data_IF_059284973369
#
_entry.id   IF_059284973369
#
_cell.length_a   1.000
_cell.length_b   1.000
_cell.length_c   1.000
_cell.angle_alpha   90.00
_cell.angle_beta   90.00
_cell.angle_gamma   90.00
#
_symmetry.space_group_name_H-M   'P 1'
#
loop_
_entity.id
_entity.type
_entity.pdbx_description
1 polymer ?
#
# COMPACT_ATOMS: atom_id res chain seq x y z
N UNK A 1 5.01 -10.03 -8.95
CA UNK A 1 5.60 -9.27 -9.87
C UNK A 1 5.67 -7.74 -9.82
N UNK A 2 6.29 -7.31 -8.44
CA UNK A 2 6.58 -6.21 -8.11
C UNK A 2 7.65 -6.44 -7.53
N UNK A 3 9.05 -6.72 -8.42
CA UNK A 3 10.01 -7.63 -7.70
C UNK A 3 11.20 -5.69 -7.38
N UNK A 4 11.15 -5.01 -9.06
CA UNK A 4 11.65 -3.55 -8.59
C UNK A 4 11.02 -2.75 -7.69
N UNK A 5 9.44 -2.69 -7.49
CA UNK A 5 8.92 -1.69 -6.30
C UNK A 5 9.61 -2.53 -4.76
N UNK A 6 9.73 -3.36 -5.10
CA UNK A 6 10.23 -3.99 -3.14
C UNK A 6 11.77 -4.04 -3.19
N UNK A 7 12.75 -4.03 -4.29
CA UNK A 7 13.88 -3.71 -3.82
C UNK A 7 13.86 -1.68 -3.88
N UNK A 8 13.24 -1.10 -4.30
CA UNK A 8 13.50 0.43 -4.27
C UNK A 8 12.90 0.94 -2.72
N UNK A 9 11.87 0.38 -2.09
CA UNK A 9 11.87 0.45 -0.94
C UNK A 9 12.48 0.09 0.10
N UNK A 10 12.91 -1.52 0.06
CA UNK A 10 14.44 -2.01 0.56
C UNK A 10 15.50 -1.27 0.99
N UNK A 11 15.84 -0.37 -0.50
CA UNK A 11 16.69 0.27 -0.50
C UNK A 11 16.84 1.70 0.14
N UNK A 12 15.67 2.47 -0.27
CA UNK A 12 14.91 3.42 0.72
C UNK A 12 14.83 3.73 1.86
N UNK A 13 14.89 2.38 2.62
CA UNK A 13 14.32 2.14 4.48
C UNK A 13 15.58 0.96 4.86
N UNK A 14 16.52 1.46 5.10
CA UNK A 14 17.32 -0.20 5.64
C UNK A 14 17.08 0.32 7.03
N UNK A 15 16.38 0.93 7.37
CA UNK A 15 16.28 1.04 9.01
C UNK A 15 14.88 0.24 9.38
N UNK A 16 14.21 -0.19 8.21
CA UNK A 16 12.99 -1.15 8.90
C UNK A 16 12.89 -2.02 9.47
N UNK A 17 12.26 -1.91 10.45
CA UNK A 17 12.24 -3.26 11.21
C UNK A 17 11.69 -4.83 10.72
N UNK A 18 12.13 -5.72 11.25
CA UNK A 18 11.90 -6.85 10.16
C UNK A 18 10.39 -7.33 9.63
N UNK A 19 9.52 -6.62 11.35
CA UNK A 19 8.37 -6.64 10.73
C UNK A 19 7.44 -6.01 9.71
N UNK A 20 7.95 -4.45 10.04
CA UNK A 20 7.17 -3.61 9.10
C UNK A 20 7.61 -3.40 7.36
N UNK A 21 8.70 -4.40 7.53
CA UNK A 21 9.63 -5.19 6.08
C UNK A 21 8.41 -5.80 5.44
N UNK A 22 8.38 -6.98 6.07
CA UNK A 22 6.96 -8.45 6.12
C UNK A 22 6.00 -7.74 5.45
N UNK A 23 5.62 -6.86 6.58
CA UNK A 23 3.90 -6.45 6.38
C UNK A 23 3.84 -5.65 4.75
N UNK A 24 5.19 -4.52 4.63
CA UNK A 24 4.83 -4.13 3.33
C UNK A 24 4.82 -4.72 1.86
N UNK A 25 6.02 -6.15 2.11
CA UNK A 25 6.34 -7.00 1.23
C UNK A 25 4.84 -8.11 0.82
N UNK A 26 4.35 -8.29 2.19
CA UNK A 26 2.64 -9.33 2.14
C UNK A 26 1.69 -8.24 1.53
N UNK A 27 1.85 -7.17 1.36
CA UNK A 27 1.04 -5.99 0.77
C UNK A 27 1.31 -5.95 -0.68
N UNK A 28 2.21 -5.64 -1.10
CA UNK A 28 2.66 -5.57 -2.28
C UNK A 28 3.07 -7.23 -3.45
N UNK A 29 3.31 -7.85 -2.62
CA UNK A 29 3.40 -9.44 -3.05
C UNK A 29 1.70 -10.14 -3.50
N UNK A 30 0.55 -9.15 -2.81
CA UNK A 30 -0.64 -9.46 -2.98
C UNK A 30 -1.38 -8.58 -3.56
N UNK A 31 -0.54 -7.53 -4.50
CA UNK A 31 -1.14 -6.58 -5.36
C UNK A 31 -2.30 -5.39 -4.38
N UNK A 32 -2.27 -5.97 -3.09
CA UNK A 32 -3.18 -4.92 -2.48
C UNK A 32 -4.47 -5.80 -1.79
N UNK A 33 -4.51 -6.73 -2.68
CA UNK A 33 -5.68 -7.42 -2.48
C UNK A 33 -5.31 -8.97 -0.78
N UNK A 34 -4.89 -7.77 0.21
CA UNK A 34 -4.80 -8.74 1.41
C UNK A 34 -5.66 -9.46 2.01
N UNK A 35 -6.44 -9.55 1.49
CA UNK A 35 -8.10 -9.89 1.95
C UNK A 35 -8.24 -8.92 3.68
N UNK A 36 -9.00 -9.36 3.92
CA UNK A 36 -10.05 -8.82 5.55
C UNK A 36 -8.81 -8.26 6.43
N UNK A 37 -8.29 -7.26 7.03
CA UNK A 37 -7.44 -7.07 7.77
C UNK A 37 -7.12 -8.38 8.98
N UNK A 38 -8.80 -9.21 9.24
CA UNK A 38 -8.91 -10.03 10.07
C UNK A 38 -7.79 -11.65 9.47
N UNK A 39 -7.61 -11.30 8.26
CA UNK A 39 -7.20 -12.32 7.59
C UNK A 39 -5.92 -12.04 7.92
N UNK A 40 -4.88 -10.75 7.55
CA UNK A 40 -3.86 -10.52 7.72
C UNK A 40 -3.48 -10.83 9.70
N UNK A 41 -4.60 -10.40 9.97
CA UNK A 41 -3.76 -10.34 11.53
C UNK A 41 -3.41 -12.11 11.53
N UNK A 42 -3.98 -12.98 11.14
CA UNK A 42 -4.12 -14.05 11.38
C UNK A 42 -2.86 -14.80 10.27
N UNK A 43 -2.84 -14.26 9.47
CA UNK A 43 -1.26 -14.38 8.67
C UNK A 43 -0.05 -14.40 9.03
N UNK A 44 -0.42 -13.24 10.13
CA UNK A 44 0.90 -12.77 10.84
C UNK A 44 0.76 -13.05 12.54
N UNK A 45 0.06 -14.16 12.58
CA UNK A 45 0.32 -14.84 14.00
C UNK A 45 -0.65 -14.02 14.54
N UNK A 46 -1.17 -12.88 14.35
CA UNK A 46 -2.17 -12.08 15.27
C UNK A 46 -3.17 -12.23 15.92
N UNK A 47 -4.40 -11.87 16.85
CA UNK A 47 -5.25 -13.00 17.85
C UNK A 47 -5.91 -11.82 16.73
N UNK A 48 -6.47 -10.61 16.44
CA UNK A 48 -7.51 -9.87 15.65
C UNK A 48 -6.90 -8.94 15.04
N UNK A 49 -7.75 -7.96 14.20
CA UNK A 49 -6.98 -6.41 13.69
C UNK A 49 -6.49 -5.42 14.12
N UNK A 50 -7.22 -5.39 15.64
CA UNK A 50 -6.75 -4.48 16.53
C UNK A 50 -5.62 -4.25 17.29
N UNK A 51 -4.47 -5.48 17.00
CA UNK A 51 -3.16 -5.72 17.17
C UNK A 51 -2.88 -5.65 16.33
N UNK A 52 -3.44 -6.00 14.91
CA UNK A 52 -2.66 -5.61 13.76
C UNK A 52 -2.56 -4.12 13.61
N UNK A 53 -3.71 -3.32 13.89
CA UNK A 53 -3.33 -1.72 14.12
C UNK A 53 -2.84 -1.42 14.94
N UNK A 54 -2.88 -1.76 16.14
CA UNK A 54 -1.69 -1.67 17.24
C UNK A 54 0.00 -1.92 16.73
N UNK A 55 0.32 -2.70 16.06
CA UNK A 55 1.61 -3.02 15.37
C UNK A 55 2.02 -2.11 14.47
N UNK A 56 1.14 -1.50 13.90
CA UNK A 56 0.99 -0.74 12.34
C UNK A 56 1.75 0.26 13.11
N UNK A 57 0.94 0.95 14.31
CA UNK A 57 1.03 1.57 14.87
C UNK A 57 2.22 1.91 15.93
N UNK A 58 2.64 1.22 16.15
CA UNK A 58 4.34 1.07 17.01
C UNK A 58 4.98 0.89 15.78
N UNK A 59 5.32 0.29 14.51
CA UNK A 59 6.24 -0.33 13.76
C UNK A 59 5.87 1.52 13.13
N UNK A 60 5.03 2.51 13.00
CA UNK A 60 4.99 4.19 13.15
C UNK A 60 4.52 3.79 10.82
N UNK A 61 4.11 2.46 10.29
CA UNK A 61 3.44 2.39 9.34
C UNK A 61 1.62 2.85 9.33
N UNK A 62 1.75 3.53 8.31
CA UNK A 62 0.00 3.85 7.94
C UNK A 62 -0.79 2.46 8.46
N UNK A 63 -2.11 2.72 8.24
CA UNK A 63 -3.21 1.48 8.28
C UNK A 63 -2.55 0.45 7.13
N UNK A 64 -3.12 -0.49 7.50
CA UNK A 64 -3.47 -1.42 6.46
C UNK A 64 -4.51 -0.96 4.97
N UNK A 65 -5.50 -0.47 5.26
CA UNK A 65 -6.42 -0.16 4.34
C UNK A 65 -5.33 0.89 3.16
N UNK A 66 -4.91 2.01 4.05
CA UNK A 66 -4.06 2.63 3.30
C UNK A 66 -3.27 2.01 2.03
N UNK A 67 -2.20 0.95 3.03
CA UNK A 67 -0.94 0.59 2.20
C UNK A 67 -1.89 -0.69 0.83
N UNK A 68 -2.50 -1.15 1.01
CA UNK A 68 -3.39 -2.17 0.95
C UNK A 68 -3.89 -1.15 -0.42
N UNK A 69 -4.44 0.10 -0.10
CA UNK A 69 -5.03 1.16 -1.31
C UNK A 69 -3.92 1.44 -2.67
N UNK A 70 -2.84 1.82 -2.16
CA UNK A 70 -1.29 1.90 -2.76
C UNK A 70 -1.23 0.85 -3.74
N UNK A 71 -0.72 -0.60 -2.62
CA UNK A 71 -0.46 -1.55 -3.36
C UNK A 71 -1.33 -1.70 -4.58
N UNK A 72 -2.74 -1.38 -4.12
CA UNK A 72 -3.88 -1.89 -5.34
C UNK A 72 -3.08 -0.38 -6.92
N UNK A 73 -3.52 0.40 -6.46
CA UNK A 73 -2.83 1.84 -7.88
C UNK A 73 -1.87 1.14 -8.17
N UNK A 74 -0.71 0.60 -7.13
CA UNK A 74 0.71 0.32 -8.42
C UNK A 74 0.11 -0.65 -9.10
N UNK A 75 -0.16 -1.84 -8.40
CA UNK A 75 -0.44 -2.90 -9.89
C UNK A 75 -1.47 -3.01 -10.54
N UNK A 76 -2.62 -1.56 -10.63
CA UNK A 76 -3.67 -1.53 -11.60
C UNK A 76 -1.91 -0.55 -12.33
N UNK A 77 -1.46 0.73 -12.32
CA UNK A 77 -0.57 1.82 -13.16
C UNK A 77 0.45 0.61 -13.88
N UNK A 78 0.90 -0.06 -12.85
CA UNK A 78 1.82 -0.88 -14.25
C UNK A 78 1.35 -2.10 -14.50
N UNK A 79 0.40 -2.61 -14.51
CA UNK A 79 -0.74 -3.55 -15.18
C UNK A 79 -0.91 -2.56 -16.52
N UNK A 80 -1.16 -1.27 -16.27
CA UNK A 80 -1.00 -0.55 -17.49
C UNK A 80 -0.17 0.08 -18.29
N UNK A 81 1.04 0.11 -18.04
CA UNK A 81 2.07 0.60 -18.57
C UNK A 81 2.63 -0.82 -19.28
N UNK A 82 2.59 -2.32 -18.70
CA UNK A 82 2.94 -3.08 -19.58
C UNK A 82 1.78 -3.72 -20.53
N UNK A 83 0.47 -3.79 -20.15
CA UNK A 83 -0.44 -4.13 -21.14
C UNK A 83 -1.06 -3.14 -22.08
N UNK A 84 -0.85 -1.91 -21.78
CA UNK A 84 -1.81 -1.16 -22.57
C UNK A 84 -3.41 -1.24 -21.34
N UNK A 85 -3.53 -1.67 -20.78
CA UNK A 85 -4.83 -2.04 -20.47
C UNK A 85 -5.62 -0.60 -19.33
N UNK A 86 -6.86 -0.32 -19.95
CA UNK A 86 -7.51 0.40 -19.44
C UNK A 86 -7.75 0.06 -17.85
N UNK A 87 -8.35 1.29 -16.65
CA UNK A 87 -8.76 1.05 -15.36
C UNK A 87 -10.10 -0.47 -15.76
N UNK A 88 -11.00 0.20 -16.13
CA UNK A 88 -12.24 -0.81 -16.49
C UNK A 88 -11.59 -1.79 -16.69
N UNK A 89 -11.19 -2.18 -17.57
CA UNK A 89 -10.75 -3.98 -18.06
C UNK A 89 -9.73 -4.50 -17.20
N UNK A 90 -9.25 -3.72 -16.18
CA UNK A 90 -8.48 -4.11 -15.37
C UNK A 90 -9.70 -5.08 -14.05
N UNK A 91 -10.61 -3.41 -13.74
CA UNK A 91 -11.57 -3.96 -12.81
C UNK A 91 -12.31 -5.25 -12.93
N UNK A 92 -12.89 -5.11 -14.38
CA UNK A 92 -14.08 -6.27 -14.37
C UNK A 92 -12.49 -7.72 -14.86
N UNK A 93 -11.99 -7.80 -14.69
CA UNK A 93 -10.82 -9.05 -14.69
C UNK A 93 -10.84 -9.16 -13.13
N UNK A 94 -11.02 -8.48 -11.45
CA UNK A 94 -10.31 -8.90 -10.68
C UNK A 94 -11.86 -8.38 -9.83
N UNK A 95 -13.03 -9.04 -10.61
CA UNK A 95 -14.77 -8.75 -10.00
C UNK A 95 -14.89 -7.54 -9.28
N UNK A 96 -14.34 -6.06 -9.60
CA UNK A 96 -14.38 -4.77 -8.93
C UNK A 96 -15.13 -4.20 -10.05
N UNK A 97 -16.26 -3.12 -9.41
CA UNK A 97 -16.75 -2.26 -9.87
C UNK A 97 -16.07 -1.44 -10.31
N UNK A 98 -16.11 -0.96 -11.74
CA UNK A 98 -14.82 -0.04 -11.76
C UNK A 98 -15.09 1.69 -11.36
N UNK A 99 -16.57 1.74 -11.23
CA UNK A 99 -16.80 3.20 -10.68
C UNK A 99 -15.77 3.11 -9.42
N UNK A 100 -15.94 2.24 -8.38
CA UNK A 100 -15.12 1.72 -6.93
C UNK A 100 -13.41 2.46 -7.42
N UNK A 101 -12.99 1.83 -8.36
CA UNK A 101 -11.42 1.67 -8.84
C UNK A 101 -11.34 3.21 -8.87
N UNK A 102 -11.91 3.83 -9.97
CA UNK A 102 -11.99 5.44 -10.35
C UNK A 102 -12.03 6.24 -8.93
N UNK A 103 -12.33 6.21 -8.10
CA UNK A 103 -13.23 6.70 -6.35
C UNK A 103 -11.72 6.65 -5.70
N UNK A 104 -11.30 4.98 -5.96
CA UNK A 104 -9.84 4.95 -4.99
C UNK A 104 -8.92 5.73 -5.26
N UNK A 105 -9.10 5.95 -7.05
CA UNK A 105 -7.61 6.24 -7.45
C UNK A 105 -7.97 7.63 -6.81
N UNK A 106 -8.94 8.58 -7.11
CA UNK A 106 -9.20 10.21 -6.83
C UNK A 106 -8.99 10.23 -5.24
N UNK A 107 -9.75 9.20 -4.47
CA UNK A 107 -9.60 9.33 -3.21
C UNK A 107 -7.97 9.25 -2.69
N UNK A 108 -6.89 8.46 -3.04
CA UNK A 108 -5.90 7.97 -2.80
C UNK A 108 -4.56 9.09 -3.00
N UNK A 109 -4.73 9.08 -4.28
CA UNK A 109 -3.76 10.17 -4.59
C UNK A 109 -4.66 11.54 -5.15
N UNK A 110 -5.74 12.04 -4.72
CA UNK A 110 -6.01 13.24 -5.38
C UNK A 110 -5.96 13.40 -6.72
N UNK A 111 -5.98 12.54 -7.56
CA UNK A 111 -5.65 12.72 -9.06
C UNK A 111 -6.28 11.77 -9.87
N UNK A 112 -7.05 11.87 -10.96
CA UNK A 112 -7.69 11.14 -11.86
C UNK A 112 -7.03 10.27 -12.18
N UNK A 113 -7.55 9.01 -12.86
CA UNK A 113 -6.83 7.72 -13.44
C UNK A 113 -5.92 8.27 -14.83
N UNK A 114 -6.03 8.98 -15.90
CA UNK A 114 -5.48 9.39 -16.63
C UNK A 114 -4.24 9.83 -16.30
N UNK A 115 -4.25 11.10 -14.99
CA UNK A 115 -3.28 11.39 -14.64
C UNK A 115 -1.84 10.77 -14.08
N UNK A 116 -2.47 9.49 -13.07
CA UNK A 116 -1.88 8.81 -12.63
C UNK A 116 -1.49 7.57 -13.39
N UNK A 117 -1.73 7.25 -14.12
CA UNK A 117 -1.08 6.73 -15.60
C UNK A 117 -0.25 7.08 -16.24
N UNK A 118 -0.57 8.55 -16.21
CA UNK A 118 0.71 9.35 -17.14
C UNK A 118 2.11 9.70 -16.49
N UNK A 119 1.63 9.63 -14.81
CA UNK A 119 2.86 9.69 -14.35
C UNK A 119 3.42 8.31 -14.05
N UNK A 120 2.93 6.89 -14.06
CA UNK A 120 3.57 5.97 -14.66
C UNK A 120 3.73 5.33 -13.02
N UNK A 121 4.45 4.28 -12.71
CA UNK A 121 4.49 3.07 -11.55
C UNK A 121 5.50 3.62 -10.59
N UNK A 122 6.50 4.21 -11.28
CA UNK A 122 7.66 5.18 -11.01
C UNK A 122 6.98 6.09 -9.49
N UNK A 123 6.17 7.20 -9.97
CA UNK A 123 5.73 8.03 -9.43
C UNK A 123 4.86 7.70 -8.05
N UNK A 124 3.84 6.24 -8.46
CA UNK A 124 3.25 5.78 -7.22
C UNK A 124 4.52 4.88 -5.85
N UNK A 125 5.44 4.37 -6.61
CA UNK A 125 6.29 3.94 -5.65
C UNK A 125 6.92 5.08 -4.82
N UNK A 126 6.93 5.84 -5.63
CA UNK A 126 7.29 7.26 -4.62
C UNK A 126 6.68 8.03 -3.47
N UNK A 127 5.01 8.14 -3.96
CA UNK A 127 4.12 8.69 -2.76
C UNK A 127 3.62 7.32 -2.26
N UNK A 128 4.05 6.24 -2.07
CA UNK A 128 3.89 4.95 -1.33
C UNK A 128 5.17 5.49 -0.17
N UNK A 129 6.53 5.83 -0.73
CA UNK A 129 7.33 6.10 0.23
C UNK A 129 6.90 7.45 1.08
N UNK A 130 6.84 8.40 0.33
CA UNK A 130 6.61 10.04 1.29
C UNK A 130 5.29 9.50 2.27
N UNK A 131 4.72 8.11 2.11
CA UNK A 131 3.57 7.98 3.31
C UNK A 131 4.16 7.10 4.32
N UNK A 132 4.90 6.15 3.80
CA UNK A 132 6.13 5.66 5.13
C UNK A 132 6.77 6.60 5.86
N UNK A 133 7.37 7.13 4.80
CA UNK A 133 7.78 8.23 5.84
C UNK A 133 7.40 9.38 6.60
N UNK A 134 6.37 9.87 6.11
CA UNK A 134 4.97 10.70 6.91
C UNK A 134 4.75 9.85 8.08
N UNK A 135 4.25 8.76 8.00
CA UNK A 135 3.74 8.60 9.32
C UNK A 135 5.20 7.79 10.36
N UNK A 136 6.36 7.23 10.08
CA UNK A 136 7.39 7.32 10.80
C UNK A 136 8.11 9.07 11.37
N UNK A 137 7.41 10.14 10.51
CA UNK A 137 7.83 10.98 11.27
C UNK A 137 6.79 11.80 12.08
N UNK A 138 5.76 11.41 11.98
CA UNK A 138 4.19 12.11 12.80
C UNK A 138 4.64 11.14 14.01
N UNK A 139 4.69 10.20 14.26
CA UNK A 139 5.24 8.87 15.25
C UNK A 139 6.43 9.73 16.14
N UNK A 140 7.22 10.12 15.45
CA UNK A 140 8.76 10.61 15.83
C UNK A 140 8.26 12.41 16.93
N UNK A 141 6.76 12.66 16.37
CA UNK A 141 6.41 14.05 17.04
C UNK A 141 5.84 13.90 18.08
N UNK A 142 4.71 12.43 18.46
CA UNK A 142 4.34 12.37 19.90
C UNK A 142 4.76 11.40 20.45
N UNK A 143 5.39 12.46 21.27
CA UNK A 143 6.04 11.40 22.67
C UNK A 143 5.48 10.36 23.33
N UNK A 144 5.62 9.27 23.22
CA UNK A 144 5.31 7.96 23.81
C UNK A 144 4.60 8.71 25.42
N UNK A 145 3.51 8.69 26.02
CA UNK A 145 3.27 9.07 26.89
C UNK A 145 3.14 6.89 27.45
N UNK A 146 4.30 6.72 28.47
CA UNK A 146 4.57 5.52 29.02
C UNK A 146 3.21 5.35 30.25
N UNK A 147 2.83 4.08 29.65
CA UNK A 147 1.97 4.15 30.80
C UNK A 147 2.10 2.64 31.07
#
# INVERSE_FOLDING_TARGET
>A
MLAEPLFVIRAGHPGMSLITRAVVEAILLSEGSIGSARAVARSLGLRNRFELARLLRRERLPPLHRLAAWATILSWVSAAERHGLSLCRQAFRSDRYPGACYRLVKEVTRLRWGEVRARGSAWVVSRLMEELDDAANEAARRPRISN
#
